data_IF_230292030103
#
_entry.id   IF_230292030103
#
_cell.length_a   1.000
_cell.length_b   1.000
_cell.length_c   1.000
_cell.angle_alpha   90.00
_cell.angle_beta   90.00
_cell.angle_gamma   90.00
#
_symmetry.space_group_name_H-M   'P 1'
#
loop_
_entity.id
_entity.type
_entity.pdbx_description
1 polymer ?
#
# COMPACT_ATOMS: atom_id res chain seq x y z
N UNK A 1 21.19 13.18 -8.93
CA UNK A 1 20.17 13.84 -8.13
C UNK A 1 20.09 15.21 -9.41
N UNK A 2 18.71 15.23 -10.19
CA UNK A 2 18.98 15.92 -11.23
C UNK A 2 18.65 17.86 -10.51
N UNK A 3 19.22 18.75 -10.83
CA UNK A 3 18.69 20.15 -10.20
C UNK A 3 17.26 20.66 -10.49
N UNK A 4 16.80 21.24 -9.41
CA UNK A 4 15.58 22.04 -9.67
C UNK A 4 15.80 23.04 -10.05
N UNK A 5 15.31 23.62 -11.34
CA UNK A 5 15.32 24.59 -12.17
C UNK A 5 13.95 25.54 -12.26
N UNK A 6 14.06 26.39 -11.34
CA UNK A 6 12.06 26.91 -11.53
C UNK A 6 11.84 27.72 -12.62
N UNK A 7 11.22 27.26 -13.13
CA UNK A 7 10.65 28.24 -14.27
C UNK A 7 10.07 30.09 -14.16
N UNK A 8 10.80 30.84 -13.94
CA UNK A 8 10.46 32.32 -13.92
C UNK A 8 9.65 32.68 -14.95
N UNK A 9 7.81 33.00 -14.58
CA UNK A 9 7.65 33.88 -15.15
C UNK A 9 7.36 35.29 -14.87
N UNK A 10 7.58 36.36 -15.68
CA UNK A 10 7.26 37.77 -15.18
C UNK A 10 6.42 38.28 -15.71
N UNK A 11 5.50 39.09 -14.76
CA UNK A 11 4.79 39.88 -14.91
C UNK A 11 5.11 40.94 -13.87
N UNK A 12 4.29 41.99 -14.46
CA UNK A 12 4.76 43.36 -14.18
C UNK A 12 4.66 43.44 -12.74
N UNK A 13 5.95 43.86 -11.62
CA UNK A 13 5.70 44.22 -10.40
C UNK A 13 5.65 43.06 -9.31
N UNK A 14 5.39 41.57 -9.78
CA UNK A 14 5.57 40.48 -8.70
C UNK A 14 6.08 39.20 -9.55
N UNK A 15 7.45 38.95 -8.69
CA UNK A 15 8.49 37.47 -8.83
C UNK A 15 7.87 36.53 -8.48
N UNK A 16 7.07 35.37 -9.20
CA UNK A 16 6.37 34.25 -8.38
C UNK A 16 7.34 33.41 -8.94
N UNK A 17 7.80 32.83 -7.91
CA UNK A 17 9.16 31.39 -8.07
C UNK A 17 7.84 30.32 -7.57
N UNK A 18 7.33 29.72 -8.52
CA UNK A 18 6.60 28.56 -8.79
C UNK A 18 7.94 27.52 -8.60
N UNK A 19 7.68 27.01 -7.45
CA UNK A 19 8.78 25.52 -6.94
C UNK A 19 7.51 24.34 -7.41
N UNK A 20 7.60 23.99 -9.32
CA UNK A 20 7.03 22.61 -9.58
C UNK A 20 7.70 21.42 -8.82
N UNK A 21 7.37 20.60 -7.72
CA UNK A 21 8.03 19.40 -7.45
C UNK A 21 7.08 18.88 -8.21
N UNK A 22 7.72 17.65 -8.92
CA UNK A 22 6.87 16.53 -10.28
C UNK A 22 5.74 16.98 -11.29
N UNK A 23 6.35 17.71 -11.88
CA UNK A 23 6.11 18.26 -13.01
C UNK A 23 6.66 16.84 -14.49
N UNK A 24 5.64 16.11 -15.07
CA UNK A 24 6.62 15.16 -15.40
C UNK A 24 6.97 15.64 -17.10
N UNK A 25 6.83 17.26 -17.02
CA UNK A 25 7.34 17.66 -18.24
C UNK A 25 8.95 17.35 -19.08
N UNK A 26 9.86 16.87 -17.93
CA UNK A 26 11.09 16.40 -18.56
C UNK A 26 11.08 14.78 -19.20
N UNK A 27 9.48 14.22 -18.67
CA UNK A 27 9.58 12.64 -19.29
C UNK A 27 9.25 13.26 -20.80
N UNK A 28 8.80 14.31 -21.00
CA UNK A 28 8.11 14.99 -22.51
C UNK A 28 9.38 15.70 -23.28
N UNK A 29 9.90 15.87 -22.71
CA UNK A 29 11.38 16.44 -23.57
C UNK A 29 11.22 16.29 -25.20
N UNK A 30 11.89 17.67 -25.91
CA UNK A 30 11.98 17.07 -27.29
C UNK A 30 12.79 16.10 -27.39
N UNK A 31 14.30 16.22 -26.64
CA UNK A 31 15.44 15.49 -26.38
C UNK A 31 14.79 14.22 -25.69
N UNK A 32 14.44 13.63 -24.79
CA UNK A 32 14.08 12.28 -24.40
C UNK A 32 12.90 11.50 -25.56
N UNK A 33 11.85 11.98 -26.15
CA UNK A 33 11.27 11.95 -26.98
C UNK A 33 12.20 11.22 -28.00
N UNK A 34 13.23 12.19 -28.71
CA UNK A 34 14.29 11.81 -29.60
C UNK A 34 14.94 10.82 -29.40
N UNK A 35 15.02 10.81 -28.19
CA UNK A 35 16.30 9.71 -27.21
C UNK A 35 15.56 8.48 -28.15
N UNK A 36 14.69 8.33 -27.52
CA UNK A 36 13.09 6.85 -27.53
C UNK A 36 13.15 6.36 -29.04
N UNK A 37 13.06 7.56 -29.94
CA UNK A 37 12.57 7.46 -30.98
C UNK A 37 14.56 6.52 -31.37
N UNK A 38 15.29 7.45 -31.52
CA UNK A 38 16.48 7.19 -32.08
C UNK A 38 17.14 5.44 -31.30
N UNK A 39 16.38 5.32 -30.19
CA UNK A 39 16.62 3.99 -29.51
C UNK A 39 15.54 2.98 -30.82
N UNK A 40 14.59 3.09 -30.75
CA UNK A 40 13.65 2.57 -31.62
C UNK A 40 14.42 1.92 -33.03
N UNK A 41 14.44 3.51 -33.79
CA UNK A 41 15.19 3.05 -35.13
C UNK A 41 16.52 2.05 -35.20
N UNK A 42 17.48 2.22 -33.94
CA UNK A 42 18.77 1.64 -33.83
C UNK A 42 18.47 0.21 -33.82
N UNK A 43 17.37 -0.15 -32.78
CA UNK A 43 17.00 -1.93 -32.88
C UNK A 43 16.27 -2.12 -34.33
N UNK A 44 15.70 -1.45 -34.56
CA UNK A 44 14.86 -2.08 -36.26
C UNK A 44 15.85 -1.91 -37.21
N UNK A 45 16.97 -1.11 -37.11
CA UNK A 45 18.19 -1.04 -38.61
C UNK A 45 19.23 -2.19 -37.84
N UNK A 46 19.30 -2.84 -36.60
CA UNK A 46 19.79 -3.72 -35.80
C UNK A 46 21.40 -3.27 -36.01
N UNK A 47 21.71 -1.91 -35.70
CA UNK A 47 22.97 -1.52 -35.73
C UNK A 47 23.42 -1.29 -33.85
N UNK A 48 24.08 -2.67 -33.29
CA UNK A 48 24.77 -2.36 -32.49
C UNK A 48 25.88 -2.13 -32.43
N UNK A 49 27.15 -1.24 -31.53
CA UNK A 49 27.76 -0.88 -31.27
C UNK A 49 28.73 -2.47 -31.18
N UNK A 50 30.22 -1.92 -32.07
CA UNK A 50 30.97 -3.38 -31.69
C UNK A 50 31.54 -3.24 -30.70
N UNK A 51 31.67 -4.28 -29.74
CA UNK A 51 32.51 -4.64 -28.57
C UNK A 51 32.94 -6.02 -29.03
N UNK A 52 34.35 -6.60 -28.89
CA UNK A 52 35.15 -7.52 -29.53
C UNK A 52 34.48 -8.79 -28.74
N UNK A 53 34.61 -9.69 -28.92
CA UNK A 53 34.49 -10.71 -28.38
C UNK A 53 35.34 -11.49 -27.44
N UNK A 54 35.46 -11.97 -26.68
CA UNK A 54 36.68 -13.02 -26.49
C UNK A 54 36.10 -14.34 -26.27
N UNK A 55 36.87 -15.30 -27.21
CA UNK A 55 36.42 -16.65 -27.58
C UNK A 55 36.81 -17.13 -26.84
N UNK A 56 35.75 -17.90 -25.87
CA UNK A 56 35.49 -18.82 -24.50
C UNK A 56 34.46 -19.72 -25.37
N UNK A 57 35.33 -21.27 -25.60
CA UNK A 57 34.93 -22.34 -26.05
C UNK A 57 33.79 -22.50 -24.42
N UNK A 58 32.57 -22.28 -25.32
CA UNK A 58 31.72 -22.73 -24.26
C UNK A 58 31.36 -24.53 -24.30
N UNK A 59 31.19 -25.41 -23.03
CA UNK A 59 31.30 -26.79 -23.52
C UNK A 59 29.59 -26.99 -23.35
N UNK A 60 29.07 -28.19 -24.30
CA UNK A 60 27.83 -27.69 -25.10
C UNK A 60 27.07 -28.78 -23.85
N UNK A 61 27.30 -28.35 -22.40
CA UNK A 61 26.65 -28.90 -21.27
C UNK A 61 25.95 -27.66 -20.54
N UNK A 62 26.40 -26.72 -20.70
CA UNK A 62 25.78 -25.52 -20.07
C UNK A 62 24.65 -25.29 -20.01
N UNK A 63 23.89 -24.77 -19.18
CA UNK A 63 22.15 -24.74 -18.99
C UNK A 63 22.03 -23.25 -19.67
N UNK A 64 22.90 -22.45 -19.57
CA UNK A 64 22.79 -21.56 -20.17
C UNK A 64 22.96 -21.36 -21.82
N UNK A 65 23.67 -22.08 -22.59
CA UNK A 65 24.22 -22.73 -23.61
C UNK A 65 22.48 -22.98 -24.32
N UNK A 66 21.39 -23.53 -23.64
CA UNK A 66 20.35 -24.35 -23.96
C UNK A 66 19.39 -23.31 -23.58
N UNK A 67 19.53 -22.50 -22.62
CA UNK A 67 18.85 -21.30 -23.01
C UNK A 67 18.55 -20.24 -23.83
N UNK A 68 20.09 -20.25 -24.61
CA UNK A 68 20.27 -19.55 -25.77
C UNK A 68 19.80 -19.71 -26.87
N UNK A 69 19.92 -21.49 -26.87
CA UNK A 69 19.72 -22.32 -28.39
C UNK A 69 18.12 -22.45 -28.41
N UNK A 70 17.78 -23.23 -27.61
CA UNK A 70 16.25 -23.84 -27.68
C UNK A 70 14.80 -23.12 -27.74
N UNK A 71 15.28 -21.48 -27.82
CA UNK A 71 14.12 -20.40 -28.50
C UNK A 71 14.19 -20.63 -30.16
N UNK A 72 13.97 -22.05 -30.92
CA UNK A 72 13.55 -22.37 -32.13
C UNK A 72 12.41 -22.97 -32.61
N UNK A 73 11.38 -21.79 -32.20
CA UNK A 73 9.63 -22.21 -32.43
C UNK A 73 9.30 -23.73 -32.07
N UNK A 74 8.83 -23.50 -31.08
CA UNK A 74 7.67 -24.67 -30.74
C UNK A 74 6.25 -23.59 -30.73
N UNK A 75 4.86 -23.33 -31.36
CA UNK A 75 4.21 -22.84 -31.29
C UNK A 75 3.32 -22.90 -29.87
N UNK A 76 3.84 -22.63 -29.45
CA UNK A 76 3.54 -22.72 -28.16
C UNK A 76 2.07 -22.01 -27.71
N UNK A 77 0.61 -22.58 -27.76
CA UNK A 77 -0.45 -21.68 -27.83
C UNK A 77 -0.70 -20.84 -26.38
N UNK A 78 -0.89 -19.78 -26.76
CA UNK A 78 -1.54 -18.58 -25.70
C UNK A 78 -1.28 -19.45 -24.32
N UNK A 79 -0.52 -18.86 -22.97
CA UNK A 79 -0.90 -19.01 -21.92
C UNK A 79 -1.70 -18.69 -20.72
N UNK A 80 -2.92 -18.54 -21.56
CA UNK A 80 -3.91 -17.82 -20.97
C UNK A 80 -4.63 -18.46 -19.77
N UNK A 81 -5.27 -17.72 -18.64
CA UNK A 81 -5.54 -18.24 -17.49
C UNK A 81 -6.65 -18.70 -17.71
N UNK A 82 -7.27 -20.15 -16.95
CA UNK A 82 -8.19 -20.63 -16.89
C UNK A 82 -9.78 -19.89 -17.13
N UNK A 83 -9.77 -18.76 -16.73
CA UNK A 83 -11.03 -18.02 -16.80
C UNK A 83 -11.29 -17.30 -18.28
N UNK A 84 -10.15 -16.98 -19.07
CA UNK A 84 -10.31 -16.41 -20.20
C UNK A 84 -10.86 -17.50 -21.13
N UNK A 85 -10.16 -18.98 -20.69
CA UNK A 85 -10.55 -19.92 -21.65
C UNK A 85 -11.88 -20.51 -21.81
N UNK A 86 -12.33 -20.00 -20.58
CA UNK A 86 -14.01 -20.49 -20.43
C UNK A 86 -15.01 -19.12 -21.24
N UNK A 87 -14.57 -18.16 -20.85
CA UNK A 87 -15.34 -17.09 -21.97
C UNK A 87 -15.01 -17.02 -23.37
N UNK A 88 -13.88 -17.88 -24.07
CA UNK A 88 -13.70 -17.88 -25.21
C UNK A 88 -14.36 -19.06 -25.75
N UNK A 89 -14.33 -20.13 -24.89
CA UNK A 89 -15.42 -21.13 -25.64
C UNK A 89 -16.74 -20.57 -25.37
N UNK A 90 -17.47 -19.94 -24.44
CA UNK A 90 -18.94 -18.77 -24.57
C UNK A 90 -19.15 -18.17 -25.35
N UNK A 91 -18.05 -17.57 -26.41
CA UNK A 91 -18.23 -16.74 -27.52
C UNK A 91 -18.09 -17.88 -29.03
N UNK A 92 -16.90 -19.01 -28.92
CA UNK A 92 -17.14 -19.62 -29.77
C UNK A 92 -18.05 -20.80 -30.21
N UNK A 93 -19.29 -21.00 -29.32
CA UNK A 93 -20.37 -21.79 -29.27
C UNK A 93 -21.56 -21.12 -30.13
N UNK A 94 -21.72 -20.87 -31.47
CA UNK A 94 -22.38 -19.94 -32.99
C UNK A 94 -23.67 -20.15 -32.62
N UNK A 95 -24.10 -20.75 -31.52
CA UNK A 95 -25.70 -20.60 -31.17
C UNK A 95 -25.64 -19.12 -31.06
N UNK A 96 -26.31 -18.28 -31.33
CA UNK A 96 -27.13 -17.20 -31.03
C UNK A 96 -28.00 -17.02 -31.04
N UNK A 97 -29.21 -17.38 -29.97
CA UNK A 97 -30.67 -16.83 -29.39
C UNK A 97 -29.89 -15.20 -29.55
N UNK A 98 -30.29 -14.73 -30.35
CA UNK A 98 -30.25 -12.58 -30.22
C UNK A 98 -31.81 -12.28 -29.67
N UNK A 99 -31.28 -12.37 -28.10
CA UNK A 99 -31.86 -12.45 -27.07
C UNK A 99 -31.24 -11.12 -26.23
N UNK A 100 -31.11 -9.86 -25.89
CA UNK A 100 -31.22 -9.02 -24.96
C UNK A 100 -31.85 -9.61 -24.02
N UNK A 101 -31.31 -10.28 -22.70
CA UNK A 101 -31.15 -10.73 -21.51
C UNK A 101 -31.53 -10.16 -21.24
N UNK A 102 -32.76 -9.63 -20.22
CA UNK A 102 -33.18 -8.36 -19.46
C UNK A 102 -32.52 -8.60 -18.26
N UNK A 103 -31.72 -7.65 -18.48
CA UNK A 103 -31.04 -7.26 -16.71
C UNK A 103 -31.87 -6.29 -15.94
N UNK A 104 -32.11 -6.79 -14.40
CA UNK A 104 -32.71 -6.00 -13.40
C UNK A 104 -31.67 -4.94 -12.76
N UNK A 105 -31.86 -3.83 -13.30
CA UNK A 105 -30.94 -2.89 -11.96
C UNK A 105 -30.69 -3.10 -10.67
N UNK A 106 -29.80 -3.43 -10.15
CA UNK A 106 -29.33 -3.59 -8.93
C UNK A 106 -30.18 -2.69 -7.78
N UNK A 107 -31.45 -3.24 -7.41
CA UNK A 107 -31.67 -2.35 -6.66
C UNK A 107 -31.02 -2.58 -5.76
N UNK A 108 -30.36 -0.89 -4.89
CA UNK A 108 -30.58 -0.73 -3.70
C UNK A 108 -31.42 -0.97 -2.49
N UNK A 109 -31.17 -2.22 -2.14
CA UNK A 109 -31.92 -2.56 -1.04
C UNK A 109 -30.80 -1.84 0.06
N UNK A 110 -32.08 -0.62 0.59
CA UNK A 110 -31.96 -0.21 1.77
C UNK A 110 -31.88 -1.27 3.01
N UNK A 111 -31.02 -1.77 3.03
CA UNK A 111 -31.06 -3.22 4.13
C UNK A 111 -31.22 -2.66 5.84
N UNK A 112 -32.23 -2.50 5.78
CA UNK A 112 -33.30 -3.03 7.05
C UNK A 112 -33.01 -3.83 7.40
N UNK A 113 -31.64 -4.56 8.00
CA UNK A 113 -30.99 -5.89 8.35
C UNK A 113 -31.16 -5.89 9.75
N UNK A 114 -32.55 -6.34 10.04
CA UNK A 114 -32.44 -7.63 11.27
C UNK A 114 -31.53 -8.23 10.78
N UNK A 115 -30.71 -9.23 11.04
CA UNK A 115 -30.06 -10.36 11.03
C UNK A 115 -28.46 -10.92 10.19
N UNK A 116 -27.57 -9.63 10.61
CA UNK A 116 -26.28 -9.86 11.20
C UNK A 116 -25.47 -9.27 11.00
N UNK A 117 -25.86 -8.46 12.71
CA UNK A 117 -24.90 -8.00 13.40
C UNK A 117 -23.15 -7.96 13.03
N UNK A 118 -22.98 -7.18 12.06
CA UNK A 118 -21.23 -7.32 12.08
C UNK A 118 -20.78 -6.55 13.03
N UNK A 119 -20.28 -7.62 14.29
CA UNK A 119 -19.85 -6.92 15.50
C UNK A 119 -18.97 -5.70 15.38
N UNK A 120 -19.20 -4.87 15.70
CA UNK A 120 -18.55 -3.52 15.24
C UNK A 120 -18.10 -3.19 16.58
N UNK A 121 -16.65 -3.56 16.88
CA UNK A 121 -16.33 -2.70 18.38
C UNK A 121 -16.75 -1.72 18.86
N UNK A 122 -17.31 -1.11 20.01
CA UNK A 122 -18.04 -0.30 20.47
C UNK A 122 -16.96 0.92 21.18
N UNK A 123 -16.94 1.87 20.94
CA UNK A 123 -16.00 2.68 21.48
C UNK A 123 -16.41 2.56 22.95
N UNK A 124 -15.70 2.45 24.18
CA UNK A 124 -15.99 2.35 25.63
C UNK A 124 -15.99 3.60 26.26
N UNK A 125 -15.67 4.53 25.55
CA UNK A 125 -15.40 6.28 25.70
C UNK A 125 -16.86 6.97 25.74
N UNK A 126 -17.43 6.63 24.28
CA UNK A 126 -18.38 7.36 23.76
C UNK A 126 -20.08 6.68 23.67
N UNK A 127 -19.49 5.42 23.38
CA UNK A 127 -20.53 3.73 23.12
C UNK A 127 -21.22 3.72 21.63
N UNK A 128 -20.47 4.24 20.67
CA UNK A 128 -20.51 4.56 19.57
C UNK A 128 -19.97 3.42 18.75
N UNK A 129 -20.30 2.53 17.74
CA UNK A 129 -19.33 1.61 16.91
C UNK A 129 -18.53 2.44 16.17
N UNK A 130 -17.34 1.88 16.62
CA UNK A 130 -15.95 2.55 15.61
C UNK A 130 -16.01 1.93 14.20
N UNK A 131 -16.18 2.95 12.97
CA UNK A 131 -15.89 2.88 11.76
C UNK A 131 -14.28 3.30 11.50
N UNK A 132 -13.71 2.17 10.60
CA UNK A 132 -12.67 2.58 10.43
C UNK A 132 -11.39 2.09 10.99
N UNK A 133 -10.45 3.40 11.45
CA UNK A 133 -9.34 3.27 11.97
C UNK A 133 -10.34 3.23 13.91
N UNK A 134 -9.16 2.20 14.30
CA UNK A 134 -9.84 1.75 15.78
C UNK A 134 -8.53 1.32 16.34
N UNK A 135 -8.50 2.30 17.87
CA UNK A 135 -7.35 1.58 18.74
C UNK A 135 -7.79 0.59 19.89
N UNK A 136 -7.06 -0.16 19.71
CA UNK A 136 -6.82 -1.38 20.44
C UNK A 136 -5.86 -0.92 21.99
N UNK A 137 -6.40 -0.98 23.36
CA UNK A 137 -6.04 -1.22 24.26
C UNK A 137 -6.56 -2.21 25.30
N UNK A 138 -5.78 -2.85 25.37
CA UNK A 138 -5.48 -4.41 25.90
C UNK A 138 -6.98 -5.03 25.47
N UNK A 139 -8.13 -5.04 25.95
CA UNK A 139 -9.69 -5.99 25.46
C UNK A 139 -10.51 -4.56 25.65
N UNK A 140 -10.10 -3.46 25.19
CA UNK A 140 -11.07 -2.18 25.19
C UNK A 140 -10.91 -1.53 23.76
N UNK A 141 -11.88 -1.39 23.23
CA UNK A 141 -11.89 -0.24 21.31
C UNK A 141 -12.23 0.72 22.37
N UNK A 142 -11.33 1.97 21.24
CA UNK A 142 -11.74 3.73 21.71
C UNK A 142 -10.76 4.01 19.76
N UNK A 143 -12.03 5.41 19.77
CA UNK A 143 -11.62 5.94 18.82
C UNK A 143 -10.33 6.66 18.96
N UNK A 144 -9.31 6.74 17.74
CA UNK A 144 -8.78 7.41 17.95
C UNK A 144 -8.41 8.65 18.87
N UNK A 145 -9.48 9.69 18.89
CA UNK A 145 -9.75 11.02 19.03
C UNK A 145 -10.45 10.89 20.58
N UNK A 146 -10.94 9.22 21.04
CA UNK A 146 -11.82 9.07 22.17
C UNK A 146 -10.03 8.38 22.97
N UNK A 147 -9.21 8.20 22.41
CA UNK A 147 -7.91 7.71 23.64
C UNK A 147 -7.23 8.38 24.05
N UNK A 148 -7.58 9.15 24.97
CA UNK A 148 -7.44 9.99 26.35
C UNK A 148 -7.40 9.87 27.64
N UNK A 149 -6.62 10.40 28.15
CA UNK A 149 -6.64 10.39 29.94
C UNK A 149 -8.26 10.76 30.13
N UNK A 150 -8.59 10.04 31.33
CA UNK A 150 -10.19 10.33 31.88
C UNK A 150 -9.48 11.47 32.41
N UNK A 151 -8.71 12.09 33.36
CA UNK A 151 -8.32 12.95 34.20
C UNK A 151 -8.11 14.61 33.67
N UNK A 152 -7.14 14.47 32.49
CA UNK A 152 -6.70 15.50 31.46
C UNK A 152 -7.49 15.73 30.11
N UNK A 153 -7.87 14.64 29.82
CA UNK A 153 -8.21 14.57 28.62
C UNK A 153 -6.85 14.42 27.24
N UNK A 154 -5.72 14.36 27.59
CA UNK A 154 -4.83 14.49 26.86
C UNK A 154 -4.14 13.14 25.65
N UNK A 155 -3.84 13.06 24.53
CA UNK A 155 -4.27 12.22 23.58
C UNK A 155 -3.02 11.06 23.98
N UNK A 156 -3.79 9.69 24.20
CA UNK A 156 -2.36 9.05 25.34
C UNK A 156 -1.73 8.07 23.66
N UNK A 157 -1.96 8.44 22.82
CA UNK A 157 -1.64 8.16 21.18
C UNK A 157 -0.18 8.00 21.35
N UNK A 158 0.37 9.26 21.54
CA UNK A 158 1.80 9.56 21.29
C UNK A 158 2.73 9.35 22.69
N UNK A 159 2.23 9.83 23.80
CA UNK A 159 2.75 9.79 25.04
C UNK A 159 2.88 8.40 25.80
N UNK A 160 2.01 7.18 25.51
CA UNK A 160 1.71 6.03 25.93
C UNK A 160 0.90 6.11 26.86
N UNK A 161 0.12 4.89 27.91
CA UNK A 161 -1.26 5.15 28.02
C UNK A 161 -0.54 3.97 29.68
N UNK A 162 -1.29 4.09 30.17
CA UNK A 162 -1.34 3.04 31.86
C UNK A 162 -3.22 3.02 31.76
N UNK A 163 -3.11 1.57 32.51
CA UNK A 163 -4.60 0.88 32.65
C UNK A 163 -4.63 0.80 33.72
N UNK A 164 -5.54 1.63 34.96
CA UNK A 164 -5.96 1.38 35.94
C UNK A 164 -6.77 1.16 36.23
N UNK A 165 -7.15 0.59 37.65
CA UNK A 165 -8.96 0.14 37.51
C UNK A 165 -9.89 0.14 36.33
N UNK A 166 -9.30 -0.45 35.17
CA UNK A 166 -10.48 -0.38 33.70
C UNK A 166 -10.32 1.26 33.20
N UNK A 167 -9.41 2.24 33.37
CA UNK A 167 -9.26 3.52 32.76
C UNK A 167 -8.03 3.18 32.18
N UNK A 168 -8.15 4.52 31.35
CA UNK A 168 -6.87 4.82 30.61
C UNK A 168 -6.34 6.46 31.32
N UNK A 169 -5.07 6.34 31.93
CA UNK A 169 -4.56 7.28 31.94
C UNK A 169 -2.95 7.62 32.09
N UNK A 170 -2.89 8.80 31.82
CA UNK A 170 -1.20 9.60 31.42
C UNK A 170 -0.37 9.03 31.97
N UNK A 171 0.47 8.99 32.30
CA UNK A 171 2.02 8.44 32.95
C UNK A 171 1.55 9.04 34.07
N UNK A 172 1.78 10.58 34.17
CA UNK A 172 1.36 11.37 35.41
C UNK A 172 0.70 10.96 36.75
N UNK A 173 -0.93 10.76 35.90
CA UNK A 173 -1.75 10.37 36.83
C UNK A 173 -2.07 8.83 36.89
N UNK A 174 -1.61 8.31 36.15
CA UNK A 174 -1.38 6.56 36.38
C UNK A 174 -0.05 6.58 37.61
N UNK A 175 0.66 7.15 37.50
CA UNK A 175 1.56 7.12 38.46
C UNK A 175 1.56 7.66 39.88
N UNK A 176 0.91 9.10 40.18
CA UNK A 176 0.62 9.24 40.93
C UNK A 176 -1.20 8.02 41.73
N UNK A 177 -1.38 7.33 41.20
CA UNK A 177 -2.71 6.20 41.47
C UNK A 177 -1.46 4.64 41.92
N UNK A 178 -0.69 4.33 41.37
CA UNK A 178 0.16 3.16 41.09
C UNK A 178 1.02 3.06 42.23
N UNK A 179 1.16 4.52 43.01
CA UNK A 179 2.28 4.61 43.81
C UNK A 179 1.52 3.87 45.14
N UNK A 180 2.51 2.95 45.59
CA UNK A 180 2.32 2.68 47.15
C UNK A 180 1.89 3.78 47.84
N UNK A 181 1.68 3.78 49.02
CA UNK A 181 1.80 4.55 50.19
C UNK A 181 3.11 4.83 50.55
N UNK A 182 3.81 5.81 50.66
CA UNK A 182 5.01 5.82 51.24
C UNK A 182 5.67 5.65 52.57
N UNK A 183 5.91 4.56 52.50
CA UNK A 183 6.12 3.94 53.86
C UNK A 183 6.51 2.28 53.57
N UNK A 184 6.69 1.54 52.63
CA UNK A 184 6.62 0.23 52.30
C UNK A 184 8.25 0.32 51.91
N UNK A 185 9.48 0.05 52.86
CA UNK A 185 10.61 -0.16 53.48
C UNK A 185 10.63 -1.39 52.65
N UNK A 186 11.93 -0.97 51.42
CA UNK A 186 11.95 -2.42 50.61
C UNK A 186 13.11 -3.43 51.97
N UNK A 187 12.09 -4.17 52.72
CA UNK A 187 13.06 -5.28 53.15
C UNK A 187 13.33 -6.64 52.25
N UNK A 188 14.86 -5.91 51.82
CA UNK A 188 15.46 -7.24 51.00
C UNK A 188 15.93 -8.26 52.18
N UNK A 189 14.81 -9.20 52.21
CA UNK A 189 15.03 -10.43 53.26
C UNK A 189 16.07 -11.54 52.32
N UNK A 190 17.17 -11.00 52.74
CA UNK A 190 18.53 -12.33 51.94
C UNK A 190 18.01 -13.66 52.93
N UNK A 191 18.01 -14.75 52.18
CA UNK A 191 17.77 -16.10 52.61
C UNK A 191 18.97 -16.28 53.49
N UNK A 192 18.32 -16.81 53.92
CA UNK A 192 19.63 -16.92 55.29
C UNK A 192 20.19 -18.58 54.75
N UNK A 193 21.48 -18.67 54.59
CA UNK A 193 22.17 -20.19 54.04
C UNK A 193 21.61 -21.25 55.35
#
# INVERSE_FOLDING_TARGET
>A
MAPNIPLEMELPGVKIVHAQFNTPMQLYSDDNIMETLQGQVSTALGETPSMSEPTASVPPQSDVYRMLHDNREEPAQPRQSGSFKVLQELVNDDDRPAGTRSVRAPVTKVHGGAGSAQRMPLCDKCGSGIVGAVVKARDKYRHPECFVCADCNLNLKQKGYFFVEGELYCETHARARTRPPEGYDMVTLYPKA
#
